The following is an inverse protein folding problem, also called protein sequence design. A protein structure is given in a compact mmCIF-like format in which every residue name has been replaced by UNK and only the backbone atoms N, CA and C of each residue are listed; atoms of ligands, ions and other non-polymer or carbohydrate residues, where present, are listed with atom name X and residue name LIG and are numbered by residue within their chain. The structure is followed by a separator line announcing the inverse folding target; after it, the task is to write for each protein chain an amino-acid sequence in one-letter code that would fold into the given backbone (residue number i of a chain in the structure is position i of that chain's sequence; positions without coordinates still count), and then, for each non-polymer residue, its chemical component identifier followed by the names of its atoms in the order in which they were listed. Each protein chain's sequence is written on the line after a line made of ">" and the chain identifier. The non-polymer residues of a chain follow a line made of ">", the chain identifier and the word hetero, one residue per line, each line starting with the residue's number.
data_IF_665312231566
#
_entry.id   IF_665312231566
#
_cell.length_a   1.000
_cell.length_b   1.000
_cell.length_c   1.000
_cell.angle_alpha   90.00
_cell.angle_beta   90.00
_cell.angle_gamma   90.00
#
_symmetry.space_group_name_H-M   'P 1'
#
loop_
_entity.id
_entity.type
_entity.pdbx_description
1 polymer ?
#
# COMPACT_ATOMS: atom_id res chain seq x y z
N UNK A 1 -2.39 2.63 10.34
CA UNK A 1 -2.67 2.27 9.41
C UNK A 1 -4.13 1.37 9.01
N UNK A 2 -4.92 0.54 8.49
CA UNK A 2 -5.61 -0.70 8.35
C UNK A 2 -5.29 -1.07 7.30
N UNK A 3 -5.67 -2.00 6.98
CA UNK A 3 -5.29 -2.83 5.42
C UNK A 3 -5.90 -3.92 5.40
N UNK A 4 -7.34 -4.22 5.03
CA UNK A 4 -8.05 -5.99 4.92
C UNK A 4 -7.41 -6.61 3.69
N UNK A 5 -6.23 -7.11 4.24
CA UNK A 5 -4.90 -7.94 3.32
C UNK A 5 -4.60 -9.05 4.35
N UNK A 6 -4.98 -10.23 4.17
CA UNK A 6 -4.11 -11.22 4.54
C UNK A 6 -2.48 -12.04 4.35
N UNK A 7 -2.60 -11.11 3.08
CA UNK A 7 -1.04 -12.08 2.51
C UNK A 7 -0.50 -10.66 1.84
N UNK A 8 1.42 -10.65 1.86
CA UNK A 8 1.53 -9.74 1.31
C UNK A 8 3.02 -10.66 -0.32
N UNK A 9 2.91 -10.21 -1.15
CA UNK A 9 3.55 -10.61 -2.42
C UNK A 9 5.25 -11.18 -1.51
N UNK A 10 5.82 -12.36 -1.97
CA UNK A 10 7.23 -12.69 -1.01
C UNK A 10 7.99 -11.88 -2.49
N UNK A 11 9.08 -10.74 -1.76
CA UNK A 11 10.20 -9.89 -3.03
C UNK A 11 11.27 -10.66 -3.00
N UNK A 12 11.86 -10.39 -4.13
CA UNK A 12 13.41 -10.69 -4.28
C UNK A 12 13.84 -8.89 -5.62
N UNK A 13 14.62 -8.49 -4.17
CA UNK A 13 15.03 -7.46 -4.46
C UNK A 13 13.66 -6.30 -3.95
N UNK A 14 13.50 -5.45 -5.33
CA UNK A 14 11.69 -4.76 -5.70
C UNK A 14 11.11 -5.72 -6.63
N UNK A 15 11.38 -6.78 -6.81
CA UNK A 15 10.42 -7.73 -7.68
C UNK A 15 9.65 -8.42 -6.97
N UNK A 16 8.53 -8.61 -7.32
CA UNK A 16 7.12 -9.89 -6.77
C UNK A 16 7.81 -11.52 -7.21
N UNK A 17 8.09 -11.99 -6.36
CA UNK A 17 8.36 -13.56 -6.98
C UNK A 17 7.58 -14.86 -7.55
N UNK A 18 6.12 -14.26 -7.69
CA UNK A 18 4.90 -14.95 -7.88
C UNK A 18 4.14 -15.68 -6.31
N UNK A 19 4.84 -16.01 -5.40
CA UNK A 19 4.90 -16.68 -3.82
C UNK A 19 3.71 -15.04 -3.07
N UNK A 20 3.39 -15.46 -2.59
CA UNK A 20 2.36 -15.03 -1.01
C UNK A 20 2.77 -15.54 0.36
N UNK A 21 3.15 -14.59 1.22
CA UNK A 21 3.37 -14.75 2.53
C UNK A 21 2.35 -14.25 3.39
N UNK A 22 2.08 -14.93 4.26
CA UNK A 22 1.13 -14.22 5.38
C UNK A 22 1.46 -13.19 6.10
N UNK A 23 0.44 -12.19 6.24
CA UNK A 23 0.89 -10.82 6.91
C UNK A 23 0.93 -11.39 8.27
N UNK A 24 0.42 -12.37 9.11
CA UNK A 24 0.49 -12.74 10.36
C UNK A 24 1.41 -12.47 11.36
N UNK A 25 1.73 -11.95 12.22
CA UNK A 25 2.63 -11.64 13.05
C UNK A 25 3.98 -11.32 12.19
N UNK A 26 3.93 -10.50 10.98
CA UNK A 26 4.97 -9.51 10.35
C UNK A 26 4.74 -7.74 10.41
N UNK A 27 5.75 -7.41 9.63
CA UNK A 27 5.25 -6.05 10.37
C UNK A 27 4.72 -5.73 9.09
N UNK A 28 3.90 -6.33 8.03
CA UNK A 28 3.10 -6.07 7.19
C UNK A 28 1.56 -6.27 8.12
N UNK A 29 1.06 -6.47 9.17
CA UNK A 29 -0.29 -6.77 9.71
C UNK A 29 -0.60 -5.66 10.01
N UNK A 30 -1.52 -5.26 9.60
CA UNK A 30 -2.25 -3.85 9.22
C UNK A 30 -4.06 -4.54 9.48
N UNK A 31 -4.33 -5.86 9.45
CA UNK A 31 -5.36 -6.45 9.80
C UNK A 31 -6.49 -5.30 10.49
N UNK A 32 -5.93 -4.79 11.83
CA UNK A 32 -6.13 -4.00 12.66
C UNK A 32 -5.49 -2.72 12.53
N UNK A 33 -6.11 -1.37 13.16
CA UNK A 33 -5.50 -0.40 13.09
C UNK A 33 -4.43 -0.63 14.00
N UNK A 34 -3.18 0.09 13.38
CA UNK A 34 -2.03 0.07 13.54
C UNK A 34 -0.89 1.71 13.30
N UNK A 35 -0.07 2.12 14.33
CA UNK A 35 1.04 3.19 14.33
C UNK A 35 2.12 2.59 13.08
N UNK A 36 2.07 3.08 11.72
CA UNK A 36 2.84 3.11 10.77
C UNK A 36 4.37 2.64 11.09
N UNK A 37 4.74 3.54 12.03
CA UNK A 37 5.74 4.04 12.48
C UNK A 37 6.83 2.11 13.58
N UNK A 38 5.64 2.02 13.96
CA UNK A 38 6.22 0.24 14.86
C UNK A 38 6.49 -0.52 13.23
N UNK A 39 5.64 -1.06 12.39
CA UNK A 39 5.88 -1.54 11.15
C UNK A 39 7.23 -1.26 10.67
N UNK A 40 7.24 -0.23 10.72
CA UNK A 40 9.13 0.22 9.53
C UNK A 40 10.08 -0.05 10.61
N UNK A 41 9.86 0.35 11.76
CA UNK A 41 10.82 -0.08 13.32
C UNK A 41 10.96 -1.46 12.86
N UNK A 42 10.38 -2.27 12.86
CA UNK A 42 10.16 -3.59 12.24
C UNK A 42 10.97 -4.25 11.08
N UNK A 43 10.83 -3.46 10.00
CA UNK A 43 11.57 -3.88 8.83
C UNK A 43 12.69 -3.37 8.96
N UNK A 44 12.99 -2.57 9.76
CA UNK A 44 14.85 -1.80 10.22
C UNK A 44 15.34 -3.11 10.55
N UNK A 45 14.73 -3.71 11.80
CA UNK A 45 15.36 -4.92 12.57
C UNK A 45 15.53 -6.39 11.68
N UNK A 46 14.47 -6.52 10.73
CA UNK A 46 15.08 -7.51 9.66
C UNK A 46 16.04 -7.05 8.52
N UNK A 47 16.13 -6.07 9.17
CA UNK A 47 17.74 -5.58 8.05
C UNK A 47 17.26 -4.81 6.73
N UNK A 48 16.19 -4.11 6.93
CA UNK A 48 16.07 -3.16 5.56
C UNK A 48 16.44 -2.12 5.57
N UNK A 49 17.34 -1.78 4.33
CA UNK A 49 18.13 -0.66 4.24
C UNK A 49 17.81 0.51 3.26
N UNK A 50 17.21 1.47 3.06
CA UNK A 50 16.01 2.15 3.72
C UNK A 50 15.25 1.27 4.83
N UNK A 51 14.52 1.67 5.87
CA UNK A 51 13.42 1.27 6.21
C UNK A 51 12.09 1.14 5.64
N UNK A 52 11.10 0.73 6.31
CA UNK A 52 9.68 0.88 5.43
C UNK A 52 9.32 -0.27 4.35
N UNK A 53 8.09 0.31 4.21
CA UNK A 53 7.24 -0.54 3.44
C UNK A 53 7.90 0.06 1.76
N UNK A 54 7.55 -1.07 0.72
CA UNK A 54 7.59 -0.89 -0.78
C UNK A 54 7.31 -2.03 -1.43
N UNK A 55 5.56 -2.55 -0.70
CA UNK A 55 5.60 -4.31 -0.95
C UNK A 55 3.86 -3.84 -1.19
N UNK A 56 3.75 -4.78 -2.38
CA UNK A 56 1.79 -5.04 -2.77
C UNK A 56 1.68 -6.22 -1.70
N UNK A 57 0.70 -5.40 -0.92
CA UNK A 57 -0.40 -6.54 -0.35
C UNK A 57 -1.45 -7.05 -0.85
N UNK A 58 -1.92 -8.27 -0.75
CA UNK A 58 -3.21 -8.99 -1.85
C UNK A 58 -4.64 -8.52 -0.73
N UNK A 59 -5.32 -7.37 -1.14
CA UNK A 59 -6.69 -7.83 -0.74
C UNK A 59 -7.54 -8.67 -0.47
N UNK A 60 -8.09 -8.70 0.55
CA UNK A 60 -9.07 -10.20 1.26
C UNK A 60 -9.92 -10.40 0.27
N UNK A 61 -10.38 -9.40 -0.38
CA UNK A 61 -11.89 -9.13 -1.47
C UNK A 61 -11.60 -8.73 -2.31
N UNK A 62 -11.53 -9.56 -4.07
CA UNK A 62 -11.06 -8.82 -5.12
C UNK A 62 -12.57 -9.93 -6.62
N UNK A 63 -13.60 -9.54 -6.23
CA UNK A 63 -14.60 -9.52 -7.93
C UNK A 63 -15.28 -8.95 -8.33
N UNK A 64 -13.79 -7.67 -9.10
CA UNK A 64 -14.54 -6.75 -9.40
C UNK A 64 -15.47 -5.81 -9.46
N UNK A 65 -15.53 -5.93 -8.27
CA UNK A 65 -16.93 -4.89 -7.62
C UNK A 65 -15.69 -4.18 -6.32
N UNK A 66 -16.49 -2.59 -5.91
CA UNK A 66 -15.84 -1.75 -5.14
C UNK A 66 -15.83 -2.27 -3.76
N UNK A 67 -14.57 -2.79 -3.29
CA UNK A 67 -14.35 -3.11 -1.74
C UNK A 67 -13.61 -2.31 -1.08
N UNK A 68 -13.87 -2.02 0.31
CA UNK A 68 -12.99 -1.21 0.96
C UNK A 68 -11.56 -1.97 0.96
N UNK A 69 -10.37 -1.46 0.81
CA UNK A 69 -8.88 -2.01 0.87
C UNK A 69 -8.57 -1.62 2.37
N UNK A 70 -8.76 -0.01 3.01
CA UNK A 70 -8.06 -0.08 4.37
C UNK A 70 -8.39 1.75 4.38
N UNK A 71 -7.81 1.88 5.42
CA UNK A 71 -8.02 3.31 6.25
C UNK A 71 -6.85 3.67 6.61
N UNK A 72 -6.32 4.80 6.29
CA UNK A 72 -5.11 5.48 7.52
C UNK A 72 -5.82 6.75 7.98
N UNK A 73 -5.15 7.12 9.46
CA UNK A 73 -5.87 8.30 10.03
C UNK A 73 -4.61 8.71 10.65
N UNK A 74 -4.77 9.94 10.91
CA UNK A 74 -4.13 10.96 11.63
C UNK A 74 -4.75 11.20 12.94
N UNK A 75 -4.01 10.82 14.05
CA UNK A 75 -4.90 11.54 15.35
C UNK A 75 -4.14 12.79 15.77
N UNK A 76 -3.25 13.28 14.48
CA UNK A 76 -2.88 14.59 14.84
C UNK A 76 -3.91 15.79 14.77
N UNK A 77 -4.14 15.48 13.30
CA UNK A 77 -5.29 15.86 12.46
C UNK A 77 -6.62 16.16 12.73
N UNK A 78 -7.22 14.77 12.83
CA UNK A 78 -8.63 13.87 12.94
C UNK A 78 -8.78 13.56 11.31
N UNK A 79 -7.94 13.76 10.86
CA UNK A 79 -8.34 13.39 9.58
C UNK A 79 -8.13 11.68 8.92
N UNK A 80 -9.16 10.87 8.75
CA UNK A 80 -9.28 9.60 7.96
C UNK A 80 -9.50 9.77 6.63
N UNK A 81 -8.19 9.06 5.63
CA UNK A 81 -8.51 8.67 4.45
C UNK A 81 -9.20 7.18 4.44
N UNK A 82 -10.08 7.08 4.23
CA UNK A 82 -10.66 5.71 3.41
C UNK A 82 -10.45 5.41 2.07
N UNK A 83 -10.03 4.35 1.72
CA UNK A 83 -9.78 3.51 0.42
C UNK A 83 -10.81 2.60 -0.04
N UNK A 84 -11.70 2.28 -1.49
CA UNK A 84 -12.34 1.44 -1.94
C UNK A 84 -11.69 1.39 -3.22
N UNK A 85 -11.22 -0.18 -3.72
CA UNK A 85 -11.01 -0.16 -4.99
C UNK A 85 -12.25 -1.61 -5.51
N UNK A 86 -11.53 -1.19 -6.66
CA UNK A 86 -11.60 -2.71 -8.01
C UNK A 86 -10.51 -3.78 -7.63
N UNK A 87 -9.64 -2.93 -7.78
CA UNK A 87 -8.14 -3.94 -7.83
C UNK A 87 -7.65 -4.71 -6.84
N UNK A 88 -6.76 -6.17 -7.21
CA UNK A 88 -6.72 -7.09 -6.24
C UNK A 88 -5.78 -6.79 -4.90
N UNK A 89 -4.68 -5.38 -5.11
CA UNK A 89 -3.75 -5.47 -4.45
C UNK A 89 -3.31 -3.95 -4.22
N UNK A 90 -2.69 -4.07 -3.08
CA UNK A 90 -2.34 -2.10 -3.06
C UNK A 90 -0.76 -2.18 -2.79
N UNK A 91 -0.08 -1.38 -3.54
CA UNK A 91 1.08 -0.81 -2.85
C UNK A 91 1.30 0.17 -1.95
N UNK A 92 2.18 -0.82 -0.83
CA UNK A 92 2.24 0.52 0.43
C UNK A 92 3.87 0.61 -0.05
N UNK A 93 3.95 2.22 -0.28
CA UNK A 93 5.13 2.90 -0.27
C UNK A 93 5.00 3.77 0.46
N UNK A 94 6.43 4.06 1.73
CA UNK A 94 6.62 5.12 2.84
C UNK A 94 7.49 5.92 2.63
N UNK A 95 7.74 6.52 0.80
CA UNK A 95 8.44 7.73 0.83
C UNK A 95 10.56 7.01 0.88
N UNK A 96 10.39 5.86 1.02
CA UNK A 96 12.01 5.42 1.82
C UNK A 96 13.10 6.12 0.89
N UNK A 97 12.77 6.75 -0.56
CA UNK A 97 13.98 7.00 -0.94
C UNK A 97 14.11 8.29 -1.53
N UNK A 98 12.96 9.17 -1.30
CA UNK A 98 13.22 10.79 -1.09
C UNK A 98 14.29 11.19 -0.69
N UNK A 99 15.20 11.62 -1.69
CA UNK A 99 16.38 12.86 -0.99
C UNK A 99 15.85 13.91 0.05
N UNK A 100 16.54 14.21 0.92
CA UNK A 100 17.07 14.72 2.08
C UNK A 100 16.45 16.59 1.60
N UNK A 101 16.94 16.83 0.42
CA UNK A 101 16.96 18.10 -0.71
C UNK A 101 15.50 17.86 -0.83
N UNK A 102 14.65 17.06 -1.25
CA UNK A 102 13.70 17.34 -2.12
C UNK A 102 12.69 18.49 -1.95
N UNK A 103 12.50 19.37 -2.96
CA UNK A 103 11.65 20.47 -2.74
C UNK A 103 10.60 20.16 -3.58
N UNK A 104 9.38 20.60 -2.62
CA UNK A 104 7.78 20.78 -3.02
C UNK A 104 7.62 22.27 -3.45
N UNK A 105 6.90 22.17 -3.87
CA UNK A 105 5.99 23.70 -3.92
C UNK A 105 6.21 24.78 -2.70
N UNK A 106 5.94 26.26 -2.96
CA UNK A 106 5.89 27.01 -1.73
C UNK A 106 7.09 26.82 -0.73
N UNK A 107 8.22 26.05 -0.51
CA UNK A 107 8.92 26.18 0.10
C UNK A 107 8.93 24.98 0.84
N UNK A 108 8.16 23.67 1.20
CA UNK A 108 8.21 22.50 1.58
C UNK A 108 8.73 21.75 1.19
N UNK A 109 9.77 20.79 2.38
CA UNK A 109 10.89 20.32 2.01
C UNK A 109 10.06 18.45 2.16
N UNK A 110 10.31 17.67 0.87
CA UNK A 110 9.76 16.57 1.38
C UNK A 110 11.30 15.46 1.88
N UNK A 111 11.47 14.67 2.94
CA UNK A 111 12.46 13.95 2.84
C UNK A 111 12.00 12.82 3.08
N UNK A 112 12.92 11.82 3.13
CA UNK A 112 12.52 10.40 3.56
C UNK A 112 11.58 10.27 4.84
N UNK A 113 10.50 9.49 4.55
CA UNK A 113 9.10 9.23 5.00
C UNK A 113 8.24 10.34 5.73
N UNK A 114 8.42 11.49 4.67
CA UNK A 114 7.50 12.38 4.91
C UNK A 114 6.06 12.16 4.31
N UNK A 115 5.86 11.12 3.33
CA UNK A 115 4.51 10.62 2.41
C UNK A 115 4.13 9.13 2.87
N UNK A 116 3.32 9.07 2.03
CA UNK A 116 2.99 7.59 2.09
C UNK A 116 1.76 7.15 0.87
N UNK A 117 2.36 6.60 0.20
CA UNK A 117 1.32 5.85 -0.99
C UNK A 117 0.75 4.60 -0.73
N UNK A 118 -0.89 4.79 -1.07
CA UNK A 118 -1.43 3.90 -1.38
C UNK A 118 -2.09 3.17 -2.48
N UNK A 119 -1.41 2.52 -3.18
CA UNK A 119 -1.71 2.32 -4.89
C UNK A 119 -2.43 1.31 -5.18
N UNK A 120 -3.63 1.21 -5.40
CA UNK A 120 -4.14 0.26 -5.93
C UNK A 120 -3.95 -0.06 -6.71
N UNK A 121 -3.65 -1.30 -7.45
CA UNK A 121 -3.35 -1.73 -8.64
C UNK A 121 -3.43 -3.44 -8.95
N UNK A 122 -3.09 -3.64 -9.86
CA UNK A 122 -2.55 -5.39 -9.89
C UNK A 122 -0.98 -5.49 -9.10
N UNK A 123 -0.97 -6.83 -8.81
CA UNK A 123 0.43 -6.87 -8.68
C UNK A 123 1.75 -6.24 -9.63
N UNK A 124 2.50 -5.81 -9.17
CA UNK A 124 4.10 -5.71 -9.64
C UNK A 124 4.44 -7.00 -10.24
N UNK A 125 5.09 -6.47 -12.01
CA UNK A 125 5.52 -8.05 -12.25
C UNK A 125 4.41 -8.98 -12.69
N UNK A 126 3.36 -8.54 -12.45
CA UNK A 126 1.51 -9.77 -13.30
C UNK A 126 2.04 -10.50 -14.47
N UNK A 127 2.49 -9.49 -15.64
CA UNK A 127 2.92 -10.24 -16.63
C UNK A 127 4.28 -11.17 -16.97
N UNK A 128 4.75 -11.44 -16.15
CA UNK A 128 5.43 -12.16 -16.13
C UNK A 128 5.62 -13.55 -14.87
N UNK A 129 4.12 -13.23 -14.33
CA UNK A 129 4.18 -14.68 -12.81
C UNK A 129 2.56 -15.16 -13.37
N UNK A 130 2.42 -15.95 -14.05
CA UNK A 130 1.50 -16.58 -14.21
C UNK A 130 0.08 -16.98 -13.04
N UNK A 131 1.14 -16.77 -12.31
CA UNK A 131 -0.23 -17.21 -10.55
C UNK A 131 -0.73 -16.06 -10.59
N UNK A 132 -0.29 -14.67 -10.81
CA UNK A 132 -1.05 -13.38 -10.78
C UNK A 132 -2.20 -13.42 -11.69
N UNK A 133 -2.74 -12.35 -11.02
CA UNK A 133 -4.52 -11.77 -11.92
C UNK A 133 -3.26 -11.47 -13.16
N UNK A 134 -3.87 -11.65 -14.33
CA UNK A 134 -3.28 -11.12 -15.62
C UNK A 134 -3.82 -9.67 -16.07
N UNK A 135 -2.79 -9.33 -16.46
CA UNK A 135 -2.91 -7.63 -16.84
C UNK A 135 -3.37 -7.12 -18.45
N UNK A 136 -3.09 -8.47 -19.08
CA UNK A 136 -3.45 -8.42 -20.12
C UNK A 136 -4.81 -7.94 -20.76
N UNK A 137 -4.95 -6.67 -21.82
CA UNK A 137 -6.18 -6.39 -22.36
C UNK A 137 -6.12 -6.62 -23.72
N UNK A 138 -7.29 -7.25 -24.10
CA UNK A 138 -7.16 -7.87 -25.42
C UNK A 138 -7.67 -6.82 -26.45
N UNK A 139 -7.97 -7.11 -27.98
CA UNK A 139 -8.12 -6.09 -28.85
C UNK A 139 -9.82 -5.84 -28.50
N UNK A 140 -10.64 -4.83 -28.18
CA UNK A 140 -12.07 -5.12 -27.94
C UNK A 140 -12.69 -4.97 -26.41
N UNK A 141 -11.66 -5.44 -25.77
CA UNK A 141 -11.83 -5.85 -24.31
C UNK A 141 -11.73 -3.84 -24.15
N UNK A 142 -12.57 -3.79 -22.57
CA UNK A 142 -12.60 -2.71 -21.70
C UNK A 142 -11.53 -3.09 -20.51
N UNK A 143 -10.75 -1.66 -20.47
CA UNK A 143 -10.31 -2.26 -18.82
C UNK A 143 -10.99 -1.06 -18.27
N UNK A 144 -11.72 -1.59 -16.95
CA UNK A 144 -12.47 -0.44 -15.98
C UNK A 144 -12.12 -1.22 -14.60
N UNK A 145 -11.17 0.09 -13.89
CA UNK A 145 -10.94 -0.17 -12.38
C UNK A 145 -11.24 1.46 -11.53
N UNK A 146 -11.56 1.19 -10.67
CA UNK A 146 -12.16 2.18 -9.80
C UNK A 146 -10.85 2.58 -8.54
N UNK A 147 -10.72 3.25 -8.11
CA UNK A 147 -10.51 3.84 -6.52
C UNK A 147 -11.31 4.95 -6.35
N UNK A 148 -11.67 4.74 -4.93
CA UNK A 148 -12.37 5.87 -4.05
C UNK A 148 -11.81 6.10 -2.94
N UNK A 149 -10.93 7.70 -2.99
CA UNK A 149 -10.75 7.98 -1.74
C UNK A 149 -11.66 9.02 -0.52
N UNK A 150 -12.35 8.52 0.26
CA UNK A 150 -13.07 9.03 1.14
C UNK A 150 -12.47 9.86 2.06
N UNK A 151 -12.90 11.62 2.49
CA UNK A 151 -11.87 12.00 3.37
C UNK A 151 -12.69 11.98 4.70
N UNK A 152 -12.56 11.88 5.38
CA UNK A 152 -13.61 12.29 7.05
C UNK A 152 -12.59 12.75 7.95
N UNK A 153 -13.19 13.92 8.74
CA UNK A 153 -12.96 15.00 9.67
C UNK A 153 -13.71 14.71 10.82
N UNK A 154 -12.77 14.32 11.89
CA UNK A 154 -13.18 14.05 13.31
C UNK A 154 -12.57 15.23 14.07
N UNK A 155 -13.70 15.94 14.52
CA UNK A 155 -12.46 16.85 15.79
C UNK A 155 -12.31 16.35 16.14
N UNK A 156 -11.33 17.02 17.14
CA UNK A 156 -10.91 16.60 18.93
C UNK A 156 -11.26 17.13 20.07
N UNK A 157 -12.29 16.25 21.03
CA UNK A 157 -12.75 16.75 21.80
C UNK A 157 -11.77 17.55 22.92
#
# INVERSE_FOLDING_TARGET
>A
MQLYSGYVAEMQELIPTGSMKSVEGTPHDYKKLRVIREGMEATQAEGRDPPGYDDPVALDKWDSKLHEAGRLFSPKTGITLQLDTTSPAVVVYTANYLPENASGEAGERFQRHSGICLETQYFPNSPHIPSFPSTVVSKGEKYDETTVCHFKYTPKS
#
